data_IF_805200852800
#
_entry.id   IF_805200852800
#
_cell.length_a   1.000
_cell.length_b   1.000
_cell.length_c   1.000
_cell.angle_alpha   90.00
_cell.angle_beta   90.00
_cell.angle_gamma   90.00
#
_symmetry.space_group_name_H-M   'P 1'
#
loop_
_entity.id
_entity.type
_entity.pdbx_description
1 polymer ?
#
# COMPACT_ATOMS: atom_id res chain seq x y z
N UNK A 1 -29.96 25.14 28.23
CA UNK A 1 -29.58 23.94 27.92
C UNK A 1 -28.75 23.78 25.85
N UNK A 2 -28.91 24.96 25.58
CA UNK A 2 -28.07 25.71 24.62
C UNK A 2 -26.91 25.80 24.34
N UNK A 3 -26.30 26.36 25.67
CA UNK A 3 -24.86 26.61 25.82
C UNK A 3 -24.02 25.24 26.52
N UNK A 4 -24.78 24.31 26.99
CA UNK A 4 -24.38 23.05 27.48
C UNK A 4 -24.30 22.60 25.91
N UNK A 5 -24.92 21.96 25.25
CA UNK A 5 -24.78 21.63 24.25
C UNK A 5 -23.30 22.03 23.09
N UNK A 6 -23.19 22.98 23.33
CA UNK A 6 -22.58 24.06 22.63
C UNK A 6 -21.32 23.93 23.06
N UNK A 7 -21.00 23.73 24.12
CA UNK A 7 -19.94 23.43 24.79
C UNK A 7 -19.00 21.99 24.93
N UNK A 8 -20.03 21.50 24.74
CA UNK A 8 -19.95 20.02 24.82
C UNK A 8 -19.58 20.00 23.63
N UNK A 9 -20.17 19.43 23.10
CA UNK A 9 -20.11 19.16 21.43
C UNK A 9 -18.62 20.81 20.77
N UNK A 10 -18.12 21.43 20.94
CA UNK A 10 -16.86 21.87 21.29
C UNK A 10 -15.97 21.16 21.47
N UNK A 11 -15.70 20.53 22.48
CA UNK A 11 -14.84 20.05 23.24
C UNK A 11 -15.21 18.68 22.77
N UNK A 12 -15.95 17.70 22.45
CA UNK A 12 -16.16 16.26 21.96
C UNK A 12 -16.10 16.14 20.26
N UNK A 13 -15.56 17.39 19.66
CA UNK A 13 -15.90 17.61 18.41
C UNK A 13 -14.03 17.64 18.10
N UNK A 14 -13.62 18.17 19.31
CA UNK A 14 -11.62 18.48 19.37
C UNK A 14 -11.34 16.74 19.40
N UNK A 15 -11.81 16.51 20.77
CA UNK A 15 -11.37 15.19 21.15
C UNK A 15 -11.86 13.89 21.03
N UNK A 16 -12.63 14.12 19.61
CA UNK A 16 -13.31 13.11 19.00
C UNK A 16 -13.49 11.72 19.62
N UNK A 17 -14.15 11.23 20.99
CA UNK A 17 -13.73 10.21 22.05
C UNK A 17 -15.17 9.23 21.37
N UNK A 18 -14.95 7.72 21.51
CA UNK A 18 -15.23 6.91 21.14
C UNK A 18 -15.67 6.06 22.78
N UNK A 19 -16.84 4.66 22.98
CA UNK A 19 -16.99 4.09 23.69
C UNK A 19 -17.42 4.89 24.96
N UNK A 20 -18.08 5.78 24.85
CA UNK A 20 -18.42 6.66 26.10
C UNK A 20 -19.05 5.89 26.49
N UNK A 21 -18.79 5.47 28.05
CA UNK A 21 -19.73 4.90 29.09
C UNK A 21 -19.65 5.65 30.23
N UNK A 22 -20.92 6.35 31.22
CA UNK A 22 -21.24 7.08 31.87
C UNK A 22 -21.60 5.48 33.44
N UNK A 23 -21.16 5.72 34.20
CA UNK A 23 -21.30 4.73 35.49
C UNK A 23 -21.54 5.72 36.76
N UNK A 24 -22.89 5.46 37.10
CA UNK A 24 -23.02 5.72 38.87
C UNK A 24 -22.46 5.24 39.81
N UNK A 25 -22.00 6.13 40.78
CA UNK A 25 -21.26 5.47 41.92
C UNK A 25 -22.03 5.33 43.21
N UNK A 26 -22.00 6.71 42.87
CA UNK A 26 -23.14 7.11 44.91
C UNK A 26 -24.17 7.86 44.44
N UNK A 27 -25.44 7.90 45.03
CA UNK A 27 -26.42 9.22 44.75
C UNK A 27 -26.95 8.80 46.42
N UNK A 28 -26.72 10.41 46.58
CA UNK A 28 -26.94 10.57 47.93
C UNK A 28 -27.69 12.08 48.53
N UNK A 29 -28.53 12.76 48.80
CA UNK A 29 -28.74 14.00 49.18
C UNK A 29 -28.78 14.71 47.82
N UNK A 30 -30.06 14.29 46.64
CA UNK A 30 -29.58 15.38 45.56
C UNK A 30 -28.03 15.11 44.99
N UNK A 31 -27.44 14.79 45.31
CA UNK A 31 -26.13 14.62 44.83
C UNK A 31 -25.83 13.88 44.00
N UNK A 32 -25.40 13.12 42.93
CA UNK A 32 -25.25 12.05 42.35
C UNK A 32 -23.51 12.15 41.30
N UNK A 33 -22.85 11.02 42.05
CA UNK A 33 -21.50 10.70 41.57
C UNK A 33 -21.12 9.40 40.52
N UNK A 34 -20.44 9.99 38.90
CA UNK A 34 -20.69 9.40 38.41
C UNK A 34 -19.00 9.42 38.14
N UNK A 35 -18.88 8.12 37.03
CA UNK A 35 -17.91 8.40 36.68
C UNK A 35 -18.16 7.63 34.73
N UNK A 36 -16.90 8.76 34.46
CA UNK A 36 -16.88 8.81 32.51
C UNK A 36 -15.70 8.34 32.09
N UNK A 37 -16.32 6.97 31.10
CA UNK A 37 -14.71 6.67 30.36
C UNK A 37 -15.20 6.83 29.10
N UNK A 38 -13.77 6.98 27.84
CA UNK A 38 -14.04 7.17 26.60
C UNK A 38 -12.62 6.73 25.95
N UNK A 39 -12.84 5.76 25.24
CA UNK A 39 -11.35 5.97 24.17
C UNK A 39 -11.55 7.17 23.08
N UNK A 40 -9.82 7.61 23.17
CA UNK A 40 -9.62 8.98 22.98
C UNK A 40 -8.41 8.41 22.15
N UNK A 41 -7.30 9.39 20.92
CA UNK A 41 -6.23 9.40 20.69
C UNK A 41 -5.23 9.26 22.34
N UNK A 42 -5.30 9.97 22.53
CA UNK A 42 -4.66 10.08 24.12
C UNK A 42 -4.56 8.42 25.07
N UNK A 43 -5.50 7.68 24.20
CA UNK A 43 -5.88 6.35 24.84
C UNK A 43 -7.18 6.98 26.00
N UNK A 44 -7.55 5.82 27.18
CA UNK A 44 -8.65 5.60 27.52
C UNK A 44 -8.72 6.88 28.95
N UNK A 45 -9.50 7.85 28.85
CA UNK A 45 -9.72 8.84 29.58
C UNK A 45 -10.98 8.43 30.10
N UNK A 46 -10.57 8.30 31.81
CA UNK A 46 -11.38 8.09 33.17
C UNK A 46 -10.84 9.23 34.18
N UNK A 47 -12.74 10.04 34.13
CA UNK A 47 -12.95 11.09 35.40
C UNK A 47 -14.11 10.37 36.31
N UNK A 48 -14.00 10.84 37.60
CA UNK A 48 -15.01 10.87 38.44
C UNK A 48 -15.89 12.48 38.36
N UNK A 49 -16.95 12.65 38.65
CA UNK A 49 -17.77 13.71 38.80
C UNK A 49 -18.66 13.64 39.55
N UNK A 50 -19.27 15.19 39.96
CA UNK A 50 -20.05 14.80 41.01
C UNK A 50 -21.21 16.05 39.96
N UNK A 51 -22.66 15.62 40.18
CA UNK A 51 -23.76 16.47 39.62
C UNK A 51 -24.78 16.96 41.01
N UNK A 52 -25.20 17.93 41.36
CA UNK A 52 -25.94 18.67 41.86
C UNK A 52 -27.69 18.51 41.05
N UNK A 53 -28.82 17.49 41.69
CA UNK A 53 -29.95 17.78 40.87
C UNK A 53 -30.86 18.77 41.94
N UNK A 54 -31.14 20.21 41.16
CA UNK A 54 -32.40 20.60 42.09
C UNK A 54 -33.47 20.72 41.13
N UNK A 55 -34.40 20.46 41.60
CA UNK A 55 -36.30 20.61 41.43
C UNK A 55 -36.03 19.33 39.88
N UNK A 56 -35.60 18.34 39.55
CA UNK A 56 -35.15 17.67 38.29
C UNK A 56 -34.61 17.90 37.25
N UNK A 57 -33.52 19.21 37.81
CA UNK A 57 -33.02 19.65 36.84
C UNK A 57 -31.11 19.39 37.64
N UNK A 58 -30.42 19.63 36.20
CA UNK A 58 -28.85 19.55 36.46
C UNK A 58 -28.61 20.98 36.47
N UNK A 59 -27.57 21.40 37.38
CA UNK A 59 -27.41 23.05 37.02
C UNK A 59 -25.49 22.46 36.80
N UNK A 60 -25.59 22.96 35.78
CA UNK A 60 -24.52 22.62 34.63
C UNK A 60 -23.19 23.86 35.02
N UNK A 61 -22.13 23.02 35.35
CA UNK A 61 -20.95 23.82 35.35
C UNK A 61 -19.66 23.24 34.50
N UNK A 62 -18.93 23.99 33.64
CA UNK A 62 -17.78 23.39 33.01
C UNK A 62 -16.75 22.78 33.53
N UNK A 63 -16.83 22.88 34.55
CA UNK A 63 -16.24 21.86 35.71
C UNK A 63 -16.53 20.20 35.50
N UNK A 64 -18.31 20.23 35.16
CA UNK A 64 -18.68 18.66 35.00
C UNK A 64 -17.96 17.96 33.62
N UNK A 65 -16.97 18.85 32.64
CA UNK A 65 -16.37 18.37 31.69
C UNK A 65 -14.74 17.63 31.97
N UNK A 66 -14.30 18.95 32.43
CA UNK A 66 -13.20 18.53 33.21
C UNK A 66 -12.44 19.08 34.27
N UNK A 67 -12.31 19.02 35.31
CA UNK A 67 -11.94 19.51 36.71
C UNK A 67 -11.08 21.23 36.89
N UNK A 68 -10.77 21.15 35.68
CA UNK A 68 -10.10 22.45 36.07
C UNK A 68 -10.26 22.83 34.51
N UNK A 69 -11.50 22.86 34.31
CA UNK A 69 -11.82 23.87 32.69
C UNK A 69 -12.51 24.94 33.12
N UNK A 70 -12.17 25.92 32.89
CA UNK A 70 -13.26 27.18 32.69
C UNK A 70 -13.32 28.14 32.02
N UNK A 71 -14.03 29.02 31.52
CA UNK A 71 -13.95 30.03 30.26
C UNK A 71 -13.19 30.65 29.42
N UNK A 72 -11.80 30.59 30.19
CA UNK A 72 -10.60 31.19 29.53
C UNK A 72 -9.55 30.36 28.56
N UNK A 73 -10.35 28.94 29.31
CA UNK A 73 -9.48 27.62 28.70
C UNK A 73 -9.57 27.12 27.73
N UNK A 74 -9.04 26.25 26.49
CA UNK A 74 -9.71 25.81 25.97
C UNK A 74 -9.35 24.43 25.83
N UNK A 75 -9.68 23.13 25.29
CA UNK A 75 -9.05 21.93 25.28
C UNK A 75 -8.30 21.67 23.55
N UNK A 76 -6.87 21.06 23.82
CA UNK A 76 -6.62 20.83 22.86
C UNK A 76 -6.02 19.54 22.51
N UNK A 77 -6.43 18.74 21.59
CA UNK A 77 -5.86 17.46 21.41
C UNK A 77 -3.86 17.84 20.45
N UNK A 78 -3.36 17.20 21.06
CA UNK A 78 -1.85 17.31 20.43
C UNK A 78 -1.09 15.81 19.96
N UNK A 79 -1.47 15.52 18.85
CA UNK A 79 -0.98 14.23 17.91
C UNK A 79 0.41 14.25 17.86
N UNK A 80 1.28 12.96 18.40
CA UNK A 80 2.26 12.43 17.83
C UNK A 80 2.34 10.90 16.92
N UNK A 81 2.99 11.73 15.53
CA UNK A 81 2.51 10.83 14.59
C UNK A 81 4.23 9.33 14.93
N UNK A 82 3.95 8.20 14.75
CA UNK A 82 4.75 7.06 14.70
C UNK A 82 5.47 7.38 13.55
N UNK A 83 6.97 6.78 13.48
CA UNK A 83 7.47 6.43 11.97
C UNK A 83 7.28 5.16 11.95
N UNK A 84 6.82 5.62 10.46
CA UNK A 84 6.71 3.80 9.89
C UNK A 84 7.58 2.97 9.75
N UNK A 85 7.44 1.67 9.83
CA UNK A 85 8.25 0.88 9.87
C UNK A 85 9.05 0.13 8.41
N UNK A 86 10.23 -0.02 8.17
CA UNK A 86 10.96 0.14 6.92
C UNK A 86 10.21 -1.29 6.68
N UNK A 87 10.58 -1.13 5.23
CA UNK A 87 10.87 -3.02 4.60
C UNK A 87 12.26 -3.40 3.99
N UNK A 88 13.17 -4.23 4.53
CA UNK A 88 13.83 -4.70 4.00
C UNK A 88 14.00 -5.56 3.25
N UNK A 89 15.57 -6.23 2.32
CA UNK A 89 15.75 -7.30 1.65
C UNK A 89 15.83 -8.27 2.96
N UNK A 90 16.34 -9.44 2.49
CA UNK A 90 16.90 -10.47 2.99
C UNK A 90 18.63 -9.82 3.84
N UNK A 91 19.14 -9.07 3.59
CA UNK A 91 20.67 -8.53 3.46
C UNK A 91 20.16 -7.48 4.09
N UNK A 92 19.01 -6.71 4.57
CA UNK A 92 19.12 -5.66 5.03
C UNK A 92 19.50 -4.42 4.67
N UNK A 93 18.93 -4.49 3.10
CA UNK A 93 18.72 -3.08 2.37
C UNK A 93 17.43 -2.62 2.19
N UNK A 94 17.54 -1.31 2.03
CA UNK A 94 16.14 -0.50 2.34
C UNK A 94 15.04 -0.60 0.89
N UNK A 95 13.94 -1.59 1.08
CA UNK A 95 13.50 -1.77 -0.29
C UNK A 95 12.41 -0.31 -0.02
N UNK A 96 12.06 0.09 1.13
CA UNK A 96 11.26 0.93 1.63
C UNK A 96 11.09 1.61 3.31
N UNK A 97 11.94 3.40 2.75
CA UNK A 97 12.24 4.13 4.08
C UNK A 97 11.65 5.21 3.87
N UNK A 98 11.66 5.86 5.18
CA UNK A 98 11.89 7.36 5.37
C UNK A 98 12.41 8.36 4.34
N UNK A 99 12.38 9.17 3.97
CA UNK A 99 12.75 10.02 2.99
C UNK A 99 12.64 11.25 2.80
N UNK A 100 13.41 12.58 1.56
CA UNK A 100 12.94 13.33 1.62
C UNK A 100 11.95 13.31 0.03
N UNK A 101 11.22 14.34 -0.21
CA UNK A 101 10.70 14.65 -1.42
C UNK A 101 10.96 16.63 -1.75
N UNK A 102 10.48 16.80 -2.44
CA UNK A 102 10.65 18.51 -2.70
C UNK A 102 9.13 18.85 -2.85
N UNK A 103 8.51 19.66 -2.35
CA UNK A 103 7.27 20.52 -2.91
C UNK A 103 7.65 21.77 -3.31
N UNK A 104 7.29 21.53 -4.21
CA UNK A 104 7.20 23.00 -5.12
C UNK A 104 5.91 23.55 -5.31
N UNK A 105 6.12 25.04 -4.42
CA UNK A 105 5.00 25.81 -4.41
C UNK A 105 5.00 27.42 -4.46
N UNK A 106 4.15 28.23 -4.73
CA UNK A 106 3.76 29.42 -4.88
C UNK A 106 3.31 30.27 -3.48
N UNK A 107 4.66 31.23 -3.57
CA UNK A 107 3.72 32.44 -3.26
C UNK A 107 3.20 33.48 -3.34
N UNK A 108 1.88 33.83 -3.65
CA UNK A 108 0.74 34.43 -4.21
C UNK A 108 1.31 35.91 -4.42
N UNK A 109 1.15 36.47 -3.42
CA UNK A 109 2.26 38.00 -3.44
C UNK A 109 3.86 38.12 -4.10
N UNK A 110 3.63 37.41 -5.14
CA UNK A 110 5.49 37.40 -5.59
C UNK A 110 5.55 37.21 -7.21
N UNK A 111 4.08 36.94 -7.80
CA UNK A 111 4.08 36.25 -9.00
C UNK A 111 3.23 37.74 -9.36
N UNK A 112 3.60 37.20 -11.08
CA UNK A 112 3.54 38.38 -12.00
C UNK A 112 1.94 38.15 -12.45
N UNK A 113 1.54 37.12 -12.39
CA UNK A 113 -0.04 37.18 -12.78
C UNK A 113 -0.14 35.58 -13.57
N UNK A 114 -0.68 35.58 -14.56
CA UNK A 114 -1.34 34.67 -15.16
C UNK A 114 -0.42 33.96 -16.35
N UNK A 115 1.23 34.57 -16.83
CA UNK A 115 1.83 34.70 -17.55
C UNK A 115 2.59 33.47 -16.54
N UNK A 116 3.06 33.72 -15.07
CA UNK A 116 3.88 32.96 -14.29
C UNK A 116 3.38 31.73 -14.14
N UNK A 117 2.04 31.70 -14.20
CA UNK A 117 1.03 30.17 -14.44
C UNK A 117 1.43 29.10 -15.00
N UNK A 118 1.28 29.78 -16.67
CA UNK A 118 1.44 29.05 -17.67
C UNK A 118 3.20 28.71 -17.91
N UNK A 119 4.02 29.21 -17.14
CA UNK A 119 5.57 29.04 -17.16
C UNK A 119 5.69 27.62 -16.28
N UNK A 120 4.74 27.75 -14.75
CA UNK A 120 5.17 27.01 -13.77
C UNK A 120 4.43 25.61 -14.45
N UNK A 121 3.42 25.78 -15.03
CA UNK A 121 2.24 24.49 -15.45
C UNK A 121 3.35 24.12 -16.38
N UNK A 122 4.04 24.26 -17.57
CA UNK A 122 4.92 23.73 -18.36
C UNK A 122 5.89 22.93 -17.49
N UNK A 123 6.63 23.83 -16.64
CA UNK A 123 8.01 23.16 -15.53
C UNK A 123 7.36 21.69 -14.90
N UNK A 124 6.21 21.99 -14.19
CA UNK A 124 5.41 21.24 -13.33
C UNK A 124 4.49 19.99 -13.90
N UNK A 125 4.30 19.80 -15.20
CA UNK A 125 3.46 19.24 -15.69
C UNK A 125 2.25 19.15 -15.13
N UNK A 126 1.83 20.10 -15.36
CA UNK A 126 0.68 20.37 -14.62
C UNK A 126 -0.51 21.41 -15.02
N UNK A 127 -1.77 21.59 -14.85
CA UNK A 127 -3.03 21.99 -15.60
C UNK A 127 -2.77 23.53 -15.01
N UNK A 128 -2.90 24.87 -16.17
CA UNK A 128 -2.95 26.00 -15.16
C UNK A 128 -4.46 26.25 -14.50
N UNK A 129 -5.35 25.53 -14.83
CA UNK A 129 -6.66 25.92 -14.36
C UNK A 129 -6.37 25.37 -12.61
N UNK A 130 -6.03 23.92 -12.28
CA UNK A 130 -5.42 23.59 -11.34
C UNK A 130 -4.86 24.28 -10.62
N UNK A 131 -3.83 25.16 -10.80
CA UNK A 131 -2.53 25.88 -9.68
C UNK A 131 -3.80 27.24 -10.24
N UNK A 132 -4.41 27.77 -10.46
CA UNK A 132 -5.18 29.06 -10.36
C UNK A 132 -6.66 28.94 -9.25
N UNK A 133 -7.06 27.67 -9.33
CA UNK A 133 -8.08 26.49 -8.58
C UNK A 133 -7.30 26.42 -6.92
N UNK A 134 -6.08 26.45 -6.44
CA UNK A 134 -5.46 26.09 -5.51
C UNK A 134 -5.02 27.57 -5.16
N UNK A 135 -4.42 28.40 -5.96
CA UNK A 135 -4.04 29.78 -5.56
C UNK A 135 -5.41 30.81 -5.34
N UNK A 136 -6.61 30.66 -5.74
CA UNK A 136 -7.92 30.98 -5.32
C UNK A 136 -8.53 30.88 -4.26
N UNK A 137 -8.21 30.34 -3.30
CA UNK A 137 -8.71 29.58 -1.94
C UNK A 137 -8.58 30.65 -1.20
N UNK A 138 -10.12 30.58 -0.84
CA UNK A 138 -10.10 32.34 0.12
C UNK A 138 -9.17 32.22 1.69
N UNK A 139 -8.81 31.23 2.16
CA UNK A 139 -8.02 30.99 3.21
C UNK A 139 -6.18 31.62 2.79
N UNK A 140 -6.09 31.65 1.66
CA UNK A 140 -4.64 32.05 1.06
C UNK A 140 -4.30 33.71 1.40
N UNK A 141 -3.07 33.86 2.38
CA UNK A 141 -2.82 34.57 2.27
C UNK A 141 -1.64 35.38 1.12
N UNK A 142 -1.21 36.68 0.91
CA UNK A 142 -0.14 36.58 -0.36
C UNK A 142 0.84 36.55 0.47
N UNK A 143 1.57 36.13 1.76
CA UNK A 143 2.86 35.65 1.77
C UNK A 143 2.58 34.25 2.01
N UNK A 144 1.55 33.57 1.84
CA UNK A 144 1.14 31.85 1.95
C UNK A 144 2.19 31.10 1.02
N UNK A 145 2.48 30.19 1.57
CA UNK A 145 3.36 28.73 0.66
C UNK A 145 2.20 28.10 0.61
N UNK A 146 1.48 28.12 -1.19
CA UNK A 146 0.83 26.63 -1.56
C UNK A 146 1.71 25.59 -2.17
N UNK A 147 1.61 24.76 -2.04
CA UNK A 147 2.43 23.37 -2.54
C UNK A 147 1.56 22.85 -3.91
N UNK A 148 2.20 23.37 -5.05
CA UNK A 148 1.68 22.98 -6.08
C UNK A 148 2.00 21.31 -6.47
N UNK A 149 3.35 21.11 -6.25
CA UNK A 149 3.57 19.37 -6.89
C UNK A 149 4.98 19.14 -5.86
N UNK A 150 5.02 17.65 -5.15
CA UNK A 150 6.12 17.53 -4.75
C UNK A 150 6.79 16.31 -6.04
N UNK A 151 8.52 16.40 -6.16
CA UNK A 151 8.98 15.63 -6.83
C UNK A 151 10.04 14.84 -5.96
N UNK A 152 10.88 14.01 -7.20
CA UNK A 152 11.79 13.67 -6.29
C UNK A 152 13.07 14.63 -6.17
N UNK A 153 14.10 14.00 -5.42
CA UNK A 153 15.21 15.21 -5.56
C UNK A 153 16.17 15.05 -7.18
N UNK A 154 16.04 14.16 -8.32
CA UNK A 154 16.39 14.17 -9.39
C UNK A 154 15.66 15.09 -9.96
N UNK A 155 14.23 15.21 -9.94
CA UNK A 155 13.05 15.73 -10.86
C UNK A 155 13.48 17.20 -10.19
N UNK A 156 13.55 17.67 -8.79
CA UNK A 156 14.46 19.10 -8.22
C UNK A 156 15.10 19.34 -8.68
N UNK A 157 16.02 18.95 -8.77
CA UNK A 157 17.68 18.81 -9.68
C UNK A 157 17.79 19.68 -10.97
N UNK A 158 16.83 19.18 -11.73
CA UNK A 158 16.12 19.04 -13.14
C UNK A 158 15.78 20.35 -13.31
N UNK A 159 14.33 20.91 -12.74
CA UNK A 159 13.57 21.62 -12.47
C UNK A 159 14.98 22.69 -12.41
N UNK A 160 15.11 23.28 -11.49
CA UNK A 160 16.41 23.92 -10.88
C UNK A 160 17.24 24.45 -12.19
N UNK A 161 18.08 23.24 -12.67
CA UNK A 161 18.77 23.46 -14.18
C UNK A 161 18.02 24.33 -15.31
N UNK A 162 16.97 24.05 -15.43
CA UNK A 162 16.05 24.29 -16.35
C UNK A 162 15.45 25.88 -16.13
N UNK A 163 15.76 26.31 -14.90
CA UNK A 163 15.67 27.61 -14.34
C UNK A 163 14.33 28.24 -13.75
N UNK A 164 13.50 27.10 -12.72
CA UNK A 164 12.35 27.13 -12.25
C UNK A 164 12.32 28.41 -11.43
N UNK A 165 13.28 28.51 -10.39
CA UNK A 165 13.38 29.40 -9.70
C UNK A 165 14.06 30.72 -10.11
N UNK A 166 13.91 31.39 -11.34
CA UNK A 166 13.97 33.11 -11.52
C UNK A 166 12.72 33.16 -11.96
N UNK A 167 11.60 32.04 -12.06
CA UNK A 167 10.06 33.04 -11.68
C UNK A 167 9.73 33.14 -10.09
N UNK A 168 9.75 34.57 -9.83
CA UNK A 168 9.31 35.12 -8.32
C UNK A 168 8.50 34.62 -7.82
N UNK A 169 8.47 33.87 -6.40
CA UNK A 169 7.66 33.26 -6.27
C UNK A 169 6.96 32.07 -6.03
N UNK A 170 8.40 31.36 -6.53
CA UNK A 170 8.37 30.24 -6.77
C UNK A 170 9.21 29.34 -5.64
N UNK A 171 8.77 28.55 -4.99
CA UNK A 171 9.46 28.21 -3.69
C UNK A 171 9.71 26.87 -3.51
N UNK A 172 10.92 25.92 -2.85
CA UNK A 172 11.03 24.88 -2.34
C UNK A 172 11.02 24.42 -1.28
N UNK A 173 10.07 23.63 -0.61
CA UNK A 173 10.35 22.94 0.85
C UNK A 173 10.39 21.37 0.76
N UNK A 174 11.50 21.41 1.24
CA UNK A 174 11.84 19.55 2.07
C UNK A 174 10.72 18.85 2.66
N UNK A 175 10.04 18.13 2.09
CA UNK A 175 9.19 17.11 3.04
C UNK A 175 9.69 16.04 3.28
N UNK A 176 9.07 15.26 4.67
CA UNK A 176 9.08 13.73 4.59
C UNK A 176 8.10 13.12 4.07
N UNK A 177 8.69 11.89 3.46
CA UNK A 177 7.81 11.01 2.58
C UNK A 177 8.18 9.48 2.65
N UNK A 178 7.39 8.58 2.12
CA UNK A 178 8.14 7.43 1.79
C UNK A 178 8.89 7.23 0.87
N UNK A 179 9.90 6.40 0.70
CA UNK A 179 10.82 6.49 -0.53
C UNK A 179 11.18 5.14 -0.84
N UNK A 180 11.01 4.40 -1.79
CA UNK A 180 11.24 3.24 -2.68
C UNK A 180 12.40 3.25 -3.21
N UNK A 181 13.56 3.23 -2.98
CA UNK A 181 14.92 2.92 -3.49
C UNK A 181 14.79 2.26 -5.02
N UNK A 182 14.70 1.15 -5.14
CA UNK A 182 14.47 0.54 -6.10
C UNK A 182 13.22 0.54 -7.40
N UNK A 183 12.23 1.35 -6.76
CA UNK A 183 11.24 1.68 -7.21
C UNK A 183 10.97 0.93 -8.12
N UNK A 184 10.33 0.85 -9.48
CA UNK A 184 9.95 -0.05 -10.49
C UNK A 184 9.77 -1.27 -10.32
N UNK A 185 11.80 -1.30 -10.03
CA UNK A 185 12.51 -3.09 -9.83
C UNK A 185 11.19 -3.99 -8.74
N UNK A 186 11.04 -3.10 -7.64
CA UNK A 186 9.92 -3.88 -6.30
C UNK A 186 8.23 -3.34 -6.18
N UNK A 187 7.74 -2.33 -7.68
CA UNK A 187 6.57 -2.16 -7.32
C UNK A 187 5.45 -2.86 -6.62
N UNK A 188 5.45 -4.22 -8.02
CA UNK A 188 4.32 -5.44 -7.21
C UNK A 188 4.10 -5.85 -5.94
N UNK A 189 5.42 -5.93 -5.80
CA UNK A 189 5.69 -7.06 -4.13
C UNK A 189 5.44 -5.56 -3.13
N UNK A 190 6.23 -4.25 -3.42
CA UNK A 190 6.41 -3.42 -2.09
C UNK A 190 5.16 -3.07 -2.05
N UNK A 191 4.51 -2.13 -3.09
CA UNK A 191 3.26 -1.58 -3.27
C UNK A 191 3.68 0.14 -3.25
N UNK A 192 2.67 0.83 -2.16
CA UNK A 192 3.11 2.16 -2.14
C UNK A 192 1.76 2.64 -0.90
N UNK A 193 2.32 3.68 -0.28
CA UNK A 193 1.38 4.19 1.08
C UNK A 193 0.91 5.67 -0.20
N UNK A 194 -0.32 6.34 0.22
CA UNK A 194 -1.06 7.38 0.35
C UNK A 194 -1.59 8.15 1.24
N UNK A 195 -2.57 9.10 0.99
CA UNK A 195 -2.44 10.10 2.01
C UNK A 195 -4.06 9.16 1.99
N UNK A 196 -4.34 9.48 3.60
CA UNK A 196 -5.83 8.90 3.59
C UNK A 196 -6.68 9.42 2.49
N UNK A 197 -8.17 9.00 2.34
CA UNK A 197 -9.24 9.71 1.88
C UNK A 197 -10.40 9.62 2.73
N UNK A 198 -11.38 10.23 2.60
CA UNK A 198 -12.46 10.46 3.73
C UNK A 198 -13.49 9.12 3.51
N UNK A 199 -13.10 8.48 2.60
CA UNK A 199 -13.65 6.75 2.76
C UNK A 199 -12.59 5.76 3.98
N UNK A 200 -11.28 6.11 3.38
CA UNK A 200 -10.64 5.74 4.48
C UNK A 200 -10.73 5.87 5.95
N UNK A 201 -11.01 7.54 6.22
CA UNK A 201 -11.05 7.54 8.11
C UNK A 201 -12.45 7.23 8.11
N UNK A 202 -13.55 7.26 7.24
CA UNK A 202 -14.84 6.58 7.58
C UNK A 202 -14.59 4.92 8.18
N UNK A 203 -13.98 4.00 7.37
CA UNK A 203 -13.69 2.91 6.80
C UNK A 203 -12.65 2.57 8.20
N UNK A 204 -11.57 3.22 8.78
CA UNK A 204 -10.36 3.09 9.84
C UNK A 204 -11.02 4.25 11.33
N UNK A 205 -12.24 4.74 11.44
CA UNK A 205 -12.62 5.99 12.41
C UNK A 205 -11.93 5.15 13.61
N UNK A 206 -11.90 4.12 14.22
CA UNK A 206 -11.30 3.77 15.13
C UNK A 206 -9.96 3.22 15.35
N UNK A 207 -9.22 3.53 14.37
CA UNK A 207 -7.57 3.35 14.34
C UNK A 207 -7.04 4.07 14.61
N UNK A 208 -7.43 5.35 14.80
CA UNK A 208 -6.30 6.45 14.87
C UNK A 208 -5.53 7.38 13.82
N UNK A 209 -6.32 7.44 11.88
CA UNK A 209 -5.83 7.81 11.24
C UNK A 209 -6.53 9.02 11.46
N UNK A 210 -5.89 10.39 10.72
CA UNK A 210 -6.29 11.71 10.25
C UNK A 210 -5.88 11.98 9.19
N UNK A 211 -6.02 13.14 8.72
CA UNK A 211 -6.45 13.53 7.41
C UNK A 211 -4.56 13.86 6.79
N UNK A 212 -3.78 13.86 7.91
CA UNK A 212 -2.39 13.95 7.71
C UNK A 212 -1.74 12.72 7.75
N UNK A 213 -2.14 11.55 7.73
CA UNK A 213 -1.89 9.97 7.79
C UNK A 213 -2.10 9.57 6.62
N UNK A 214 -0.95 8.82 6.01
CA UNK A 214 -0.47 7.71 5.41
C UNK A 214 -1.15 6.37 5.74
N UNK A 215 -1.55 5.51 4.46
CA UNK A 215 -2.10 4.31 4.12
C UNK A 215 -1.69 3.22 3.36
N UNK A 216 -1.31 2.08 3.54
CA UNK A 216 -0.51 1.59 2.16
C UNK A 216 -1.73 0.69 1.57
N UNK A 217 -1.41 0.97 0.36
CA UNK A 217 -2.49 1.09 -0.80
C UNK A 217 -2.24 -0.43 -2.09
N UNK A 218 -1.09 -1.10 -1.71
CA UNK A 218 -1.02 -2.29 -2.55
C UNK A 218 -0.11 -3.02 -1.89
N UNK A 219 0.59 -4.16 -2.37
CA UNK A 219 1.84 -4.71 -1.96
C UNK A 219 2.14 -5.25 -0.23
N UNK A 220 3.36 -5.47 -0.02
CA UNK A 220 3.70 -5.55 1.42
C UNK A 220 3.13 -4.03 2.25
N UNK A 221 3.35 -2.79 1.42
CA UNK A 221 2.57 -1.73 2.02
C UNK A 221 1.17 -1.54 2.40
N UNK A 222 0.49 -2.83 1.99
CA UNK A 222 -0.92 -2.57 2.57
C UNK A 222 -0.78 -4.16 3.44
N UNK A 223 -0.41 -5.17 3.10
CA UNK A 223 -0.56 -5.94 3.77
C UNK A 223 -0.04 -6.18 4.88
N UNK A 224 0.93 -5.59 5.40
CA UNK A 224 1.57 -5.05 6.64
C UNK A 224 0.79 -4.17 7.47
N UNK A 225 -0.23 -3.06 7.00
CA UNK A 225 -0.10 -1.83 7.28
C UNK A 225 -0.32 -1.41 8.84
N UNK A 226 -0.76 -2.49 9.22
CA UNK A 226 -1.18 -2.51 10.88
C UNK A 226 0.37 -2.47 11.48
N UNK A 227 1.22 -3.36 10.92
CA UNK A 227 2.45 -3.58 12.00
C UNK A 227 3.48 -2.42 11.65
N UNK A 228 3.27 -2.19 10.26
CA UNK A 228 4.22 -0.62 9.67
C UNK A 228 3.91 0.40 10.34
N UNK A 229 2.48 0.71 10.18
CA UNK A 229 2.14 2.30 10.45
C UNK A 229 2.50 2.46 12.03
N UNK A 230 2.42 1.32 12.73
CA UNK A 230 2.75 2.20 14.65
C UNK A 230 1.59 2.27 14.98
N UNK A 231 1.74 2.95 16.31
CA UNK A 231 0.07 3.15 17.09
C UNK A 231 0.72 4.92 17.14
N UNK A 232 -0.44 5.82 16.84
CA UNK A 232 -0.30 7.08 16.96
C UNK A 232 -0.66 7.52 18.23
N UNK A 233 0.20 8.46 19.13
CA UNK A 233 0.54 8.87 20.17
C UNK A 233 -0.42 10.26 20.52
N UNK A 234 -0.96 10.28 21.53
CA UNK A 234 -1.54 12.23 21.82
C UNK A 234 -1.37 12.49 22.67
N UNK A 235 -1.77 13.78 23.07
CA UNK A 235 -2.17 14.34 24.51
C UNK A 235 -3.35 15.27 24.56
N UNK A 236 -4.79 15.33 25.17
CA UNK A 236 -5.27 15.91 25.38
C UNK A 236 -4.77 17.06 26.54
N UNK A 237 -4.97 18.40 26.58
CA UNK A 237 -4.52 19.18 27.40
C UNK A 237 -5.60 20.62 27.75
N UNK A 238 -5.74 20.79 28.81
CA UNK A 238 -6.33 22.16 28.89
C UNK A 238 -4.83 23.45 28.78
N UNK A 239 -5.77 24.15 28.28
CA UNK A 239 -4.28 25.34 27.63
C UNK A 239 -5.40 26.59 28.39
N UNK A 240 -4.64 27.66 28.51
CA UNK A 240 -4.87 29.08 28.73
C UNK A 240 -5.26 29.94 27.21
N UNK A 241 -5.26 31.37 27.61
CA UNK A 241 -5.28 32.32 26.43
C UNK A 241 -4.51 32.56 25.54
N UNK A 242 -2.79 32.24 26.70
CA UNK A 242 -1.85 31.53 25.31
C UNK A 242 -1.64 31.16 25.10
N UNK A 243 -1.98 29.77 25.03
CA UNK A 243 -1.81 28.36 24.40
C UNK A 243 -0.48 27.53 26.14
N UNK A 244 -0.24 28.37 26.77
CA UNK A 244 0.05 27.80 27.67
C UNK A 244 -0.63 26.11 28.71
N UNK A 245 0.13 25.00 28.54
CA UNK A 245 -0.76 24.23 29.01
C UNK A 245 -0.68 24.10 30.64
N UNK A 246 -2.09 24.03 30.86
CA UNK A 246 -2.48 24.33 32.28
C UNK A 246 -2.69 22.80 33.20
N UNK A 247 -2.90 22.06 32.38
CA UNK A 247 -2.92 20.45 32.54
C UNK A 247 -3.29 19.46 31.35
N UNK A 248 -2.52 18.87 31.69
CA UNK A 248 -2.42 17.04 30.93
C UNK A 248 -3.73 16.36 31.12
N UNK A 249 -5.04 15.71 30.90
CA UNK A 249 -5.50 15.20 30.99
C UNK A 249 -5.61 14.06 30.63
N UNK A 250 -5.23 13.41 29.58
CA UNK A 250 -4.52 12.17 29.28
C UNK A 250 -3.52 12.14 28.31
N UNK A 251 -2.86 11.07 28.17
CA UNK A 251 -1.63 11.39 27.26
C UNK A 251 -1.44 9.28 27.15
N UNK A 252 -1.46 9.10 25.29
CA UNK A 252 -0.73 7.93 24.72
C UNK A 252 0.42 8.34 23.86
N UNK A 253 2.00 7.72 24.86
CA UNK A 253 2.91 7.63 23.63
C UNK A 253 2.77 6.86 22.57
N UNK A 254 3.68 7.75 21.36
CA UNK A 254 3.47 7.17 20.20
C UNK A 254 3.74 5.62 19.91
N UNK A 255 3.60 4.69 18.96
CA UNK A 255 4.34 3.74 18.99
C UNK A 255 5.08 3.05 17.48
N UNK A 256 6.10 3.36 17.22
CA UNK A 256 7.17 3.09 16.19
C UNK A 256 6.45 1.95 15.42
N UNK A 257 6.26 1.58 13.90
CA UNK A 257 5.90 1.15 13.53
C UNK A 257 6.96 -0.36 13.40
N UNK A 258 6.84 -1.48 12.98
CA UNK A 258 7.72 -2.64 12.84
C UNK A 258 8.34 -2.81 11.73
N UNK A 259 9.96 -2.51 11.61
CA UNK A 259 10.11 -3.35 10.36
C UNK A 259 10.09 -4.77 10.07
N UNK A 260 9.96 -4.91 8.18
CA UNK A 260 9.61 -5.97 7.82
C UNK A 260 10.63 -6.17 6.96
N UNK A 261 11.24 -7.60 7.51
CA UNK A 261 12.38 -8.45 6.35
C UNK A 261 12.02 -9.51 5.50
N UNK A 262 11.86 -8.98 4.33
CA UNK A 262 11.74 -10.03 2.95
C UNK A 262 12.86 -11.34 2.77
N UNK A 263 12.71 -12.73 2.20
CA UNK A 263 12.97 -13.00 1.67
C UNK A 263 14.02 -12.59 0.56
N UNK A 264 13.43 -11.84 -0.09
CA UNK A 264 13.35 -11.31 -1.38
C UNK A 264 15.10 -10.30 -1.67
N UNK A 265 16.14 -11.43 -2.18
CA UNK A 265 17.18 -10.55 -2.46
C UNK A 265 17.89 -9.99 -3.72
N UNK A 266 17.47 -8.45 -3.43
CA UNK A 266 17.38 -7.25 -3.93
C UNK A 266 18.36 -7.20 -5.27
N UNK A 267 19.50 -8.08 -5.47
CA UNK A 267 20.26 -7.33 -6.22
C UNK A 267 19.73 -9.09 -7.21
N UNK A 268 19.41 -10.06 -6.87
CA UNK A 268 18.41 -10.85 -8.07
C UNK A 268 17.49 -10.31 -8.63
N UNK A 269 16.74 -9.63 -7.55
CA UNK A 269 15.35 -8.77 -8.41
C UNK A 269 15.68 -8.14 -9.29
N UNK A 270 16.76 -7.08 -9.25
CA UNK A 270 17.17 -6.01 -9.89
C UNK A 270 17.82 -6.72 -11.59
N UNK A 271 18.39 -8.02 -11.38
CA UNK A 271 18.99 -8.30 -12.33
C UNK A 271 17.56 -9.12 -13.55
N UNK A 272 16.95 -9.68 -12.60
CA UNK A 272 15.97 -10.51 -12.80
C UNK A 272 15.02 -9.21 -13.91
N UNK A 273 14.82 -8.35 -13.22
CA UNK A 273 13.88 -7.03 -13.51
C UNK A 273 14.90 -6.56 -14.84
N UNK A 274 16.24 -6.04 -15.24
CA UNK A 274 16.91 -5.54 -15.79
C UNK A 274 16.49 -6.43 -17.14
N UNK A 275 16.45 -8.28 -17.21
CA UNK A 275 16.50 -8.64 -18.40
C UNK A 275 15.34 -8.61 -18.74
N UNK A 276 14.44 -8.41 -18.19
CA UNK A 276 12.95 -8.46 -18.48
C UNK A 276 12.11 -7.31 -18.54
N UNK A 277 12.54 -6.40 -18.38
CA UNK A 277 12.13 -4.84 -18.12
C UNK A 277 11.29 -4.51 -19.53
N UNK A 278 11.86 -4.71 -21.00
CA UNK A 278 10.95 -4.66 -22.40
C UNK A 278 10.20 -5.88 -22.38
N UNK A 279 9.86 -6.57 -21.50
CA UNK A 279 8.85 -7.87 -21.89
C UNK A 279 7.89 -7.97 -21.33
N UNK A 280 6.83 -8.25 -21.59
CA UNK A 280 5.44 -8.94 -20.60
C UNK A 280 5.95 -10.32 -20.37
N UNK A 281 6.46 -10.02 -18.78
CA UNK A 281 7.14 -11.33 -18.16
C UNK A 281 6.76 -11.43 -16.98
N UNK A 282 7.00 -12.40 -16.46
CA UNK A 282 6.82 -13.02 -14.74
C UNK A 282 7.83 -14.16 -14.51
N UNK A 283 8.98 -13.44 -13.37
CA UNK A 283 10.06 -14.45 -13.30
C UNK A 283 9.69 -14.47 -11.75
N UNK A 284 9.55 -15.13 -11.57
CA UNK A 284 9.91 -16.39 -9.81
C UNK A 284 11.39 -17.23 -9.03
N UNK A 285 12.19 -16.24 -8.62
CA UNK A 285 13.08 -17.33 -8.16
C UNK A 285 12.91 -18.25 -6.55
N UNK A 286 12.77 -19.05 -7.04
CA UNK A 286 12.53 -19.63 -4.93
C UNK A 286 14.15 -20.38 -4.51
N UNK A 287 14.24 -20.52 -3.33
CA UNK A 287 15.11 -21.20 -2.81
C UNK A 287 14.37 -22.75 -2.79
N UNK A 288 15.14 -23.62 -3.02
CA UNK A 288 14.37 -25.09 -3.52
C UNK A 288 14.43 -25.84 -2.18
N UNK A 289 15.42 -25.72 -1.38
CA UNK A 289 15.45 -26.14 0.29
C UNK A 289 14.40 -25.68 0.98
N UNK A 290 14.64 -24.22 1.19
CA UNK A 290 13.77 -23.62 2.04
C UNK A 290 12.42 -22.92 1.78
N UNK A 291 11.71 -23.19 0.24
CA UNK A 291 10.92 -22.43 -0.23
C UNK A 291 10.54 -20.92 -0.13
N UNK A 292 12.07 -20.47 0.38
CA UNK A 292 12.22 -18.99 0.37
C UNK A 292 11.91 -18.16 -0.84
N UNK A 293 11.45 -17.24 -1.54
CA UNK A 293 10.96 -16.85 -2.52
C UNK A 293 11.90 -15.77 -2.50
N UNK A 294 13.02 -15.55 -3.48
CA UNK A 294 14.27 -14.51 -3.60
C UNK A 294 13.92 -13.86 -4.39
N UNK A 295 13.07 -13.76 -5.55
CA UNK A 295 12.98 -12.71 -6.44
C UNK A 295 11.25 -12.89 -7.17
N UNK A 296 10.85 -11.93 -7.26
CA UNK A 296 9.05 -11.76 -8.05
C UNK A 296 9.37 -10.65 -8.86
N UNK A 297 9.40 -10.61 -10.11
CA UNK A 297 9.23 -9.58 -10.63
C UNK A 297 8.04 -9.69 -11.72
N UNK A 298 7.84 -8.78 -12.37
CA UNK A 298 6.64 -8.39 -12.94
C UNK A 298 6.64 -7.50 -13.95
N UNK A 299 7.05 -7.38 -15.38
CA UNK A 299 7.28 -6.47 -15.82
C UNK A 299 6.11 -6.62 -17.61
N UNK A 300 6.09 -5.08 -18.00
CA UNK A 300 6.15 -4.18 -17.30
C UNK A 300 5.92 -3.64 -15.93
N UNK A 301 6.52 -2.50 -15.02
CA UNK A 301 6.08 -2.08 -14.12
C UNK A 301 5.78 -0.65 -13.77
N UNK A 302 5.33 -0.13 -12.64
CA UNK A 302 5.21 1.39 -12.42
C UNK A 302 6.42 1.81 -11.62
N UNK A 303 5.93 3.12 -11.48
CA UNK A 303 7.10 4.04 -10.25
C UNK A 303 5.97 3.71 -8.83
N UNK A 304 6.31 3.16 -7.74
CA UNK A 304 6.09 3.56 -6.69
C UNK A 304 6.07 4.92 -5.71
N UNK A 305 7.11 5.66 -6.63
CA UNK A 305 7.26 7.15 -5.88
C UNK A 305 6.49 7.74 -6.34
N UNK A 306 6.01 7.93 -8.04
CA UNK A 306 5.44 8.58 -8.53
C UNK A 306 3.81 8.35 -7.72
N UNK A 307 3.05 7.54 -7.35
CA UNK A 307 2.11 7.36 -6.45
C UNK A 307 2.40 7.92 -5.27
N UNK A 308 3.35 7.84 -4.39
CA UNK A 308 3.20 8.54 -3.70
C UNK A 308 3.64 10.36 -3.40
N UNK A 309 4.23 10.63 -4.53
CA UNK A 309 5.06 12.32 -4.88
C UNK A 309 3.22 12.43 -5.45
N UNK A 310 2.51 11.88 -5.89
CA UNK A 310 1.02 12.22 -6.63
C UNK A 310 1.05 12.57 -7.69
N UNK A 311 0.20 11.54 -8.64
CA UNK A 311 0.45 11.18 -10.35
C UNK A 311 -0.71 12.34 -10.46
N UNK A 312 -0.27 12.69 -11.60
CA UNK A 312 -1.24 14.13 -12.71
C UNK A 312 -2.63 12.85 -13.10
N UNK A 313 -3.67 14.00 -13.70
CA UNK A 313 -4.59 12.49 -14.24
C UNK A 313 -3.81 12.09 -15.36
N UNK A 314 -3.52 13.00 -16.27
CA UNK A 314 -2.53 12.09 -17.36
C UNK A 314 -1.89 11.23 -17.42
N UNK A 315 -0.61 11.18 -16.37
CA UNK A 315 0.39 9.88 -15.78
C UNK A 315 -0.79 8.95 -15.51
N UNK A 316 -1.55 8.50 -15.06
CA UNK A 316 -2.60 7.80 -14.41
C UNK A 316 -3.27 7.31 -15.47
N UNK A 317 -3.85 8.26 -16.41
CA UNK A 317 -4.63 8.18 -17.53
C UNK A 317 -4.01 6.73 -18.18
N UNK A 318 -2.28 7.47 -18.67
CA UNK A 318 -1.63 6.74 -19.40
C UNK A 318 -1.29 5.74 -18.75
N UNK A 319 -0.73 5.04 -17.72
CA UNK A 319 -0.66 3.41 -17.01
C UNK A 319 -1.81 3.13 -17.00
N UNK A 320 -3.30 3.45 -16.88
CA UNK A 320 -4.54 2.79 -16.89
C UNK A 320 -4.60 2.06 -17.71
N UNK A 321 -4.60 3.10 -18.96
CA UNK A 321 -4.88 2.65 -20.32
C UNK A 321 -3.80 2.15 -21.36
N UNK A 322 -2.54 1.94 -21.10
CA UNK A 322 -1.49 1.14 -21.52
C UNK A 322 -1.77 -0.50 -21.39
N UNK A 323 -1.40 -0.21 -22.70
CA UNK A 323 -1.78 -1.90 -23.63
C UNK A 323 -0.56 -3.01 -22.99
N UNK A 324 0.46 -2.64 -22.41
CA UNK A 324 0.99 -3.62 -21.63
C UNK A 324 0.91 -3.84 -20.41
N UNK A 325 -0.06 -3.12 -19.70
CA UNK A 325 -1.09 -3.33 -18.78
C UNK A 325 0.12 -2.98 -17.32
N UNK A 326 1.26 -1.83 -17.52
CA UNK A 326 2.04 -1.85 -16.17
C UNK A 326 1.75 -2.19 -14.68
N UNK A 327 0.35 -1.91 -14.32
CA UNK A 327 -0.46 -1.90 -13.39
C UNK A 327 -0.63 -3.57 -12.89
N UNK A 328 -0.52 -4.19 -13.65
CA UNK A 328 -0.83 -5.79 -13.47
C UNK A 328 0.63 -6.31 -13.13
N UNK A 329 0.07 -7.09 -11.86
CA UNK A 329 1.03 -8.01 -11.14
C UNK A 329 0.59 -9.42 -11.92
N UNK A 330 1.98 -9.88 -12.83
CA UNK A 330 1.92 -11.14 -13.46
C UNK A 330 2.07 -12.15 -13.14
N UNK A 331 2.50 -12.51 -11.48
CA UNK A 331 3.12 -13.51 -10.95
C UNK A 331 2.00 -14.25 -10.26
N UNK A 332 0.48 -13.27 -10.21
CA UNK A 332 -0.12 -13.27 -9.41
C UNK A 332 -1.48 -13.99 -10.52
N UNK A 333 -1.15 -13.68 -11.75
CA UNK A 333 -1.94 -14.28 -13.37
C UNK A 333 -1.75 -16.24 -13.27
N UNK A 334 -2.49 -16.51 -13.94
CA UNK A 334 -2.30 -18.50 -14.33
C UNK A 334 -2.26 -17.92 -15.80
N UNK A 335 -1.20 -19.16 -16.36
CA UNK A 335 -0.36 -18.76 -17.07
C UNK A 335 -0.96 -20.88 -17.89
N UNK A 336 -1.01 -20.67 -19.47
CA UNK A 336 -0.91 -22.14 -19.80
C UNK A 336 0.53 -22.66 -19.98
N UNK A 337 0.66 -23.67 -19.22
CA UNK A 337 1.98 -24.37 -18.90
C UNK A 337 2.80 -24.47 -20.03
N UNK A 338 1.98 -25.51 -21.00
CA UNK A 338 3.22 -25.68 -21.98
C UNK A 338 3.57 -26.78 -21.58
N UNK A 339 4.85 -27.14 -22.45
CA UNK A 339 6.41 -28.08 -22.47
C UNK A 339 6.94 -27.91 -20.82
N UNK A 340 6.32 -26.86 -20.14
CA UNK A 340 7.14 -27.18 -18.60
C UNK A 340 6.46 -28.45 -18.04
N UNK A 341 5.55 -29.04 -18.38
CA UNK A 341 4.72 -29.74 -17.76
C UNK A 341 5.37 -31.46 -18.36
N UNK A 342 6.12 -31.15 -19.32
CA UNK A 342 6.25 -32.65 -19.51
C UNK A 342 7.59 -33.52 -18.97
N UNK A 343 8.62 -32.57 -17.83
CA UNK A 343 9.11 -33.32 -16.98
C UNK A 343 8.46 -34.17 -15.73
N UNK A 344 7.41 -33.46 -15.18
CA UNK A 344 6.53 -33.94 -14.45
C UNK A 344 5.29 -35.39 -15.11
N UNK A 345 5.56 -35.00 -16.07
CA UNK A 345 4.18 -36.05 -16.64
C UNK A 345 5.55 -37.25 -17.31
N UNK A 346 6.65 -36.85 -17.32
CA UNK A 346 7.76 -37.98 -17.46
C UNK A 346 7.68 -38.66 -16.02
N UNK A 347 7.86 -37.83 -15.09
CA UNK A 347 7.85 -38.41 -13.57
C UNK A 347 7.12 -39.16 -13.03
N UNK A 348 5.62 -38.79 -13.10
CA UNK A 348 4.70 -39.30 -12.81
C UNK A 348 4.81 -41.04 -13.92
N UNK A 349 5.01 -41.07 -15.49
CA UNK A 349 5.00 -41.86 -16.24
C UNK A 349 6.17 -43.05 -15.61
N UNK A 350 7.36 -42.44 -14.83
CA UNK A 350 8.61 -43.31 -14.36
C UNK A 350 8.04 -44.32 -13.59
N UNK A 351 7.51 -43.30 -12.25
CA UNK A 351 6.86 -44.05 -11.04
C UNK A 351 5.64 -44.81 -11.16
N UNK A 352 4.61 -44.76 -12.06
CA UNK A 352 3.52 -45.56 -12.33
C UNK A 352 3.86 -46.71 -13.37
N UNK A 353 5.19 -46.81 -13.62
CA UNK A 353 5.80 -47.40 -14.53
C UNK A 353 4.66 -48.12 -16.14
N UNK A 354 4.32 -46.95 -16.73
CA UNK A 354 3.38 -46.79 -17.78
C UNK A 354 4.55 -46.35 -18.72
N UNK A 355 5.53 -45.85 -18.38
CA UNK A 355 6.89 -45.23 -19.55
C UNK A 355 7.96 -45.88 -19.24
N UNK A 356 8.59 -46.59 -19.94
CA UNK A 356 9.55 -47.32 -20.13
C UNK A 356 10.21 -46.30 -21.44
N UNK A 357 11.76 -45.94 -20.66
CA UNK A 357 12.24 -44.85 -20.86
C UNK A 357 13.46 -45.31 -21.97
N UNK A 358 13.98 -46.16 -22.38
CA UNK A 358 14.56 -46.60 -23.05
C UNK A 358 13.95 -46.89 -24.33
N UNK A 359 12.45 -47.26 -24.09
CA UNK A 359 11.08 -47.53 -25.44
C UNK A 359 11.00 -46.68 -26.50
N UNK A 360 11.56 -46.82 -28.16
CA UNK A 360 10.82 -46.19 -28.84
C UNK A 360 9.78 -46.54 -29.23
N UNK A 361 9.14 -45.18 -29.56
CA UNK A 361 7.29 -45.17 -29.67
C UNK A 361 7.44 -45.13 -31.27
N UNK A 362 8.62 -45.43 -32.06
CA UNK A 362 8.07 -44.83 -33.64
C UNK A 362 8.35 -43.44 -33.89
N UNK A 363 9.25 -43.02 -34.34
CA UNK A 363 9.26 -41.59 -35.20
C UNK A 363 8.28 -41.66 -36.16
N UNK A 364 7.12 -40.10 -35.43
CA UNK A 364 6.19 -39.28 -35.95
C UNK A 364 5.78 -38.33 -35.77
N UNK A 365 5.90 -37.16 -36.74
CA UNK A 365 5.59 -35.75 -36.17
C UNK A 365 4.62 -35.50 -36.17
N UNK A 366 3.21 -36.33 -36.53
CA UNK A 366 1.77 -36.10 -36.72
C UNK A 366 1.12 -37.49 -35.67
N UNK A 367 -0.06 -36.84 -34.81
CA UNK A 367 -0.27 -38.58 -34.31
C UNK A 367 -2.37 -37.97 -33.92
N UNK A 368 -2.45 -39.04 -34.29
CA UNK A 368 -4.08 -38.70 -33.42
C UNK A 368 -4.31 -40.19 -32.54
N UNK A 369 -5.20 -40.08 -31.66
CA UNK A 369 -5.63 -41.65 -30.35
C UNK A 369 -6.31 -42.54 -31.73
N UNK A 370 -7.61 -41.86 -32.34
CA UNK A 370 -8.41 -42.80 -32.87
C UNK A 370 -9.09 -41.68 -33.97
N UNK A 371 -10.29 -42.18 -34.93
CA UNK A 371 -10.90 -41.32 -35.83
C UNK A 371 -12.04 -40.42 -35.04
N UNK A 372 -12.31 -40.59 -33.26
CA UNK A 372 -13.26 -39.95 -32.63
C UNK A 372 -12.81 -38.27 -32.42
N UNK A 373 -11.33 -38.07 -32.75
CA UNK A 373 -10.56 -36.64 -33.10
C UNK A 373 -10.42 -36.12 -34.06
N UNK A 374 -11.28 -36.79 -35.23
CA UNK A 374 -11.61 -36.07 -36.62
C UNK A 374 -10.42 -35.78 -37.13
N UNK A 375 -10.00 -34.05 -37.14
CA UNK A 375 -9.27 -33.52 -38.07
C UNK A 375 -8.23 -33.16 -37.05
N UNK A 376 -8.19 -33.13 -35.52
CA UNK A 376 -7.44 -32.83 -34.45
C UNK A 376 -6.63 -33.86 -33.98
N UNK A 377 -4.92 -33.53 -34.41
CA UNK A 377 -3.96 -34.09 -34.64
C UNK A 377 -2.99 -33.52 -33.65
N UNK A 378 -2.26 -34.39 -32.43
CA UNK A 378 -1.02 -33.58 -32.22
C UNK A 378 0.25 -33.59 -33.02
N UNK A 379 0.89 -32.23 -33.23
CA UNK A 379 2.11 -32.75 -33.79
C UNK A 379 2.91 -32.13 -33.01
N UNK A 380 4.52 -32.22 -33.41
CA UNK A 380 5.84 -32.16 -33.11
C UNK A 380 6.50 -31.53 -34.54
N UNK A 381 7.29 -30.55 -33.70
CA UNK A 381 8.26 -30.17 -34.55
C UNK A 381 9.42 -30.71 -34.86
N UNK A 382 9.98 -31.92 -33.96
CA UNK A 382 11.25 -32.26 -34.49
C UNK A 382 11.03 -33.76 -34.24
N UNK A 383 10.83 -34.91 -34.79
CA UNK A 383 10.46 -36.38 -34.69
C UNK A 383 11.94 -36.92 -34.44
N UNK A 384 12.53 -37.20 -33.57
CA UNK A 384 14.16 -38.21 -33.12
C UNK A 384 13.59 -38.90 -33.44
N UNK A 385 14.92 -40.20 -33.95
CA UNK A 385 14.99 -41.09 -33.67
C UNK A 385 16.06 -41.84 -32.86
N UNK A 386 15.72 -42.85 -31.83
CA UNK A 386 14.72 -43.17 -31.45
C UNK A 386 13.65 -42.49 -30.82
N UNK A 387 12.48 -42.09 -30.46
CA UNK A 387 11.28 -41.56 -30.15
C UNK A 387 11.83 -42.39 -28.69
N UNK A 388 12.56 -42.24 -27.67
CA UNK A 388 12.72 -42.26 -26.38
C UNK A 388 12.17 -40.73 -25.20
N UNK A 389 12.26 -41.70 -24.14
CA UNK A 389 11.93 -40.17 -22.85
C UNK A 389 13.45 -39.48 -22.75
N UNK A 390 14.35 -40.03 -23.24
CA UNK A 390 15.25 -39.02 -23.21
C UNK A 390 15.40 -37.92 -24.57
N UNK A 391 15.04 -38.59 -25.88
CA UNK A 391 14.95 -38.10 -26.86
C UNK A 391 13.60 -36.55 -26.88
N UNK A 392 12.29 -37.60 -26.34
CA UNK A 392 11.47 -37.01 -26.01
C UNK A 392 11.16 -35.31 -25.13
N UNK A 393 12.58 -35.33 -24.34
CA UNK A 393 12.52 -34.49 -23.75
C UNK A 393 13.33 -33.64 -24.42
N UNK A 394 14.41 -33.88 -24.57
CA UNK A 394 15.48 -33.08 -25.38
C UNK A 394 14.91 -32.25 -26.31
N UNK A 395 13.90 -32.94 -27.67
CA UNK A 395 13.31 -32.21 -28.46
C UNK A 395 11.78 -31.67 -28.35
N UNK A 396 11.49 -31.72 -26.74
CA UNK A 396 9.80 -31.19 -26.52
C UNK A 396 8.85 -31.67 -27.36
N UNK A 397 8.96 -33.23 -27.53
CA UNK A 397 8.16 -33.60 -28.39
C UNK A 397 6.44 -34.49 -27.99
N UNK A 398 5.76 -32.89 -28.39
CA UNK A 398 4.57 -33.24 -28.11
C UNK A 398 3.61 -34.91 -28.03
N UNK A 399 4.45 -35.24 -29.65
CA UNK A 399 3.64 -36.57 -29.69
C UNK A 399 4.28 -37.80 -28.37
N UNK A 400 4.89 -37.79 -28.09
CA UNK A 400 5.45 -38.38 -27.44
C UNK A 400 4.62 -37.90 -25.99
N UNK A 401 4.74 -37.13 -25.54
CA UNK A 401 3.93 -36.64 -24.09
C UNK A 401 2.55 -37.10 -24.18
N UNK A 402 1.95 -36.89 -25.64
CA UNK A 402 0.44 -36.59 -25.56
C UNK A 402 0.18 -38.61 -25.40
N UNK A 403 0.97 -39.53 -26.04
CA UNK A 403 0.55 -41.20 -25.95
C UNK A 403 1.55 -41.21 -24.43
N UNK A 404 2.53 -40.79 -24.09
CA UNK A 404 2.34 -41.19 -22.39
C UNK A 404 1.03 -40.55 -21.99
N UNK A 405 0.94 -39.33 -21.98
CA UNK A 405 -0.52 -39.02 -20.56
C UNK A 405 -1.55 -40.14 -21.26
N UNK A 406 -2.20 -40.91 -22.19
CA UNK A 406 -2.89 -41.74 -22.44
C UNK A 406 -2.39 -43.14 -21.61
N UNK A 407 -1.30 -43.47 -21.96
CA UNK A 407 -0.59 -44.81 -21.11
C UNK A 407 -0.69 -44.35 -19.55
N UNK A 408 -0.36 -43.20 -18.66
CA UNK A 408 -0.53 -43.11 -17.60
C UNK A 408 -1.98 -43.28 -16.65
N UNK A 409 -2.78 -42.76 -17.72
CA UNK A 409 -4.35 -42.16 -17.57
C UNK A 409 -4.86 -41.22 -17.09
N UNK A 410 -5.87 -41.07 -16.67
CA UNK A 410 -6.48 -40.13 -15.88
C UNK A 410 -6.62 -40.28 -14.54
N UNK A 411 -6.51 -41.57 -14.17
CA UNK A 411 -6.89 -41.62 -12.59
C UNK A 411 -5.13 -41.01 -11.48
N UNK A 412 -4.58 -41.41 -12.41
CA UNK A 412 -2.94 -41.41 -12.27
C UNK A 412 -2.17 -40.16 -12.51
N UNK A 413 -2.99 -39.42 -13.12
CA UNK A 413 -2.65 -38.24 -13.44
C UNK A 413 -2.98 -37.19 -12.57
N UNK A 414 -4.23 -37.34 -12.10
CA UNK A 414 -5.27 -36.41 -11.37
C UNK A 414 -4.38 -36.87 -10.11
N UNK A 415 -4.23 -38.06 -9.32
CA UNK A 415 -3.99 -38.47 -8.26
C UNK A 415 -2.31 -37.78 -7.84
N UNK A 416 -1.16 -37.86 -9.14
CA UNK A 416 -0.40 -37.01 -9.10
C UNK A 416 -0.09 -35.34 -8.79
N UNK A 417 -1.00 -34.82 -10.16
CA UNK A 417 -1.32 -33.54 -9.86
C UNK A 417 -2.13 -32.72 -8.22
N UNK A 418 -3.00 -33.78 -7.64
CA UNK A 418 -3.21 -33.02 -6.24
C UNK A 418 -2.43 -33.48 -5.92
N UNK A 419 -1.08 -34.46 -5.56
CA UNK A 419 0.29 -34.42 -4.60
C UNK A 419 1.01 -33.31 -4.82
N UNK A 420 1.26 -32.81 -6.10
CA UNK A 420 1.74 -31.88 -6.25
C UNK A 420 1.20 -30.67 -5.93
N UNK A 421 -0.04 -30.31 -5.40
CA UNK A 421 -0.70 -29.53 -5.10
C UNK A 421 -0.83 -28.69 -6.61
N UNK A 422 -1.08 -29.04 -7.59
CA UNK A 422 -1.23 -28.52 -9.17
C UNK A 422 -2.94 -28.47 -8.94
N UNK A 423 -3.39 -27.09 -9.56
CA UNK A 423 -4.83 -26.57 -9.60
C UNK A 423 -5.17 -26.24 -8.03
N UNK A 424 -4.41 -26.31 -6.86
CA UNK A 424 -4.88 -25.59 -5.68
C UNK A 424 -4.82 -24.14 -5.97
N UNK A 425 -5.34 -23.20 -5.03
CA UNK A 425 -5.42 -21.86 -5.27
C UNK A 425 -3.83 -22.01 -4.41
N UNK A 426 -3.19 -20.68 -4.84
CA UNK A 426 -2.24 -19.96 -4.04
C UNK A 426 -2.80 -18.93 -3.09
N UNK A 427 -2.66 -18.83 -1.81
CA UNK A 427 -3.02 -17.77 -1.30
C UNK A 427 -2.12 -16.50 -1.77
N UNK A 428 -2.63 -15.45 -2.15
CA UNK A 428 -1.56 -14.80 -2.73
C UNK A 428 -2.36 -13.62 -2.59
N UNK A 429 -2.50 -12.51 -1.77
CA UNK A 429 -2.75 -11.40 -0.96
C UNK A 429 -2.60 -10.00 -1.92
#
# INVERSE_FOLDING_TARGET
QKYFIEKHKEIYDVINPSNIQVKVIDEKDNMVQYQISMDTVAGKVKYKNKIEIKNEQIKFNKQLIFDEFSDKNKVKVITTQPYRGYILDRNGKYLAKQGNAYSFGLVRGKLNGENDYAQIAKYLETDVEAIQKKMSASWIKDDSFVPIKNVSEQVKNQLIQQGILNIKGVKINTISTRVYPYDKITSHIIGYVQNVNSEDLKKHKSEGYTSSSVIGRSGIEATYEKQLRGEVGGKIVIVDENNNIIKTVAQKEAKDGKDIRLTIDIDLQQSLYNEYQNDKSASVALNPQTGEVLALVSTPSYSNNDFVLGLSTDKWNALNNDSNQPLMSRYKQTYTPGSTMKPITAAIGLETKTIDPDKDLGAKDKWQKDSSWGNYYVTTLHAPTPKNLKNALTYSDNVYFARSALNIGKENLFKYYKNLRIGEKIPFE
#
